data_IF_579985177826
#
_entry.id   IF_579985177826
#
_cell.length_a   1.000
_cell.length_b   1.000
_cell.length_c   1.000
_cell.angle_alpha   90.00
_cell.angle_beta   90.00
_cell.angle_gamma   90.00
#
_symmetry.space_group_name_H-M   'P 1'
#
loop_
_entity.id
_entity.type
_entity.pdbx_description
1 polymer ?
#
# COMPACT_ATOMS: atom_id res chain seq x y z
N UNK A 1 -39.40 -23.70 -10.76
CA UNK A 1 -39.01 -23.19 -12.33
C UNK A 1 -37.64 -23.90 -12.84
N UNK A 2 -37.57 -24.60 -13.48
CA UNK A 2 -36.72 -25.43 -14.29
C UNK A 2 -35.86 -24.27 -15.65
N UNK A 3 -34.95 -23.47 -14.66
CA UNK A 3 -34.39 -22.63 -15.54
C UNK A 3 -33.32 -22.28 -14.34
N UNK A 4 -31.76 -21.88 -14.99
CA UNK A 4 -30.69 -20.87 -14.60
C UNK A 4 -30.77 -19.94 -14.29
N UNK A 5 -31.00 -19.42 -12.80
CA UNK A 5 -31.26 -18.07 -11.79
C UNK A 5 -29.92 -17.15 -12.52
N UNK A 6 -30.11 -15.94 -12.35
CA UNK A 6 -28.74 -14.66 -12.32
C UNK A 6 -29.27 -13.93 -11.64
N UNK A 7 -27.92 -13.54 -10.50
CA UNK A 7 -27.85 -12.20 -8.92
C UNK A 7 -26.99 -11.77 -9.57
N UNK A 8 -27.60 -9.71 -9.59
CA UNK A 8 -26.20 -9.08 -9.49
C UNK A 8 -25.43 -9.11 -8.13
N UNK A 9 -24.46 -8.79 -8.66
CA UNK A 9 -23.41 -8.30 -7.33
C UNK A 9 -22.55 -6.93 -7.62
N UNK A 10 -22.03 -6.09 -6.62
CA UNK A 10 -21.02 -5.32 -6.82
C UNK A 10 -19.94 -6.02 -6.11
N UNK A 11 -18.93 -5.53 -6.98
CA UNK A 11 -17.41 -6.00 -6.85
C UNK A 11 -16.84 -4.49 -6.90
N UNK A 12 -16.03 -4.13 -5.68
CA UNK A 12 -14.79 -3.15 -5.45
C UNK A 12 -13.58 -3.20 -4.72
N UNK A 13 -12.96 -2.54 -5.46
CA UNK A 13 -11.98 -2.63 -4.35
C UNK A 13 -11.50 -1.62 -3.83
N UNK A 14 -10.03 -1.15 -2.85
CA UNK A 14 -9.40 -0.25 -1.80
C UNK A 14 -9.14 1.16 -2.74
N UNK A 15 -8.68 0.63 -3.90
CA UNK A 15 -8.27 1.50 -4.88
C UNK A 15 -9.19 1.82 -6.28
N UNK A 16 -10.59 1.66 -5.91
CA UNK A 16 -11.90 1.83 -6.77
C UNK A 16 -13.21 1.17 -5.97
N UNK A 17 -13.49 2.56 -5.22
CA UNK A 17 -14.89 2.00 -4.23
C UNK A 17 -16.57 2.08 -5.07
N UNK A 18 -16.01 2.65 -6.34
CA UNK A 18 -17.22 2.69 -7.05
C UNK A 18 -17.43 1.20 -7.56
N UNK A 19 -16.46 0.88 -7.73
CA UNK A 19 -16.94 -0.78 -8.28
C UNK A 19 -17.00 -1.25 -9.78
N UNK A 20 -17.93 -2.46 -9.15
CA UNK A 20 -18.29 -2.82 -11.06
C UNK A 20 -20.06 -3.55 -10.73
N UNK A 21 -20.80 -3.27 -11.03
CA UNK A 21 -22.30 -4.19 -10.96
C UNK A 21 -21.70 -5.80 -12.03
N UNK A 22 -22.00 -7.13 -11.64
CA UNK A 22 -21.96 -7.95 -12.38
C UNK A 22 -22.75 -8.61 -11.83
N UNK A 23 -23.18 -9.13 -13.52
CA UNK A 23 -24.36 -10.50 -12.91
C UNK A 23 -23.85 -11.71 -13.27
N UNK A 24 -23.79 -12.45 -12.14
CA UNK A 24 -23.54 -14.03 -12.24
C UNK A 24 -24.41 -14.76 -12.34
N UNK A 25 -24.32 -16.06 -12.87
CA UNK A 25 -25.24 -17.25 -13.48
C UNK A 25 -25.03 -18.25 -11.94
N UNK A 26 -26.35 -19.18 -11.90
CA UNK A 26 -26.37 -20.07 -11.08
C UNK A 26 -25.59 -21.39 -11.94
N UNK A 27 -24.63 -21.83 -11.36
CA UNK A 27 -24.34 -23.28 -12.18
C UNK A 27 -24.59 -24.48 -12.49
N UNK A 28 -26.26 -24.64 -12.18
CA UNK A 28 -26.63 -25.42 -12.74
C UNK A 28 -28.52 -25.13 -12.26
N UNK A 29 -29.92 -25.87 -12.93
CA UNK A 29 -30.76 -25.52 -12.10
C UNK A 29 -30.71 -25.79 -10.88
N UNK A 30 -31.76 -24.55 -10.34
CA UNK A 30 -31.62 -25.26 -8.28
C UNK A 30 -30.30 -25.66 -7.54
N UNK A 31 -29.09 -25.10 -8.27
CA UNK A 31 -28.25 -25.62 -7.32
C UNK A 31 -27.69 -24.42 -5.75
N UNK A 32 -28.33 -23.35 -6.06
CA UNK A 32 -28.27 -22.40 -5.27
C UNK A 32 -26.86 -21.64 -5.31
N UNK A 33 -25.66 -22.35 -6.18
CA UNK A 33 -24.26 -21.77 -6.66
C UNK A 33 -24.27 -20.78 -7.70
N UNK A 34 -23.67 -19.70 -7.22
CA UNK A 34 -23.36 -18.50 -8.17
C UNK A 34 -22.02 -18.27 -8.93
N UNK A 35 -21.71 -18.42 -9.90
CA UNK A 35 -20.61 -17.80 -10.37
C UNK A 35 -20.57 -16.77 -11.21
N UNK A 36 -19.05 -16.14 -11.46
CA UNK A 36 -19.03 -14.94 -11.91
C UNK A 36 -17.27 -14.93 -12.69
N UNK A 37 -16.89 -14.00 -13.29
CA UNK A 37 -15.48 -14.02 -13.38
C UNK A 37 -15.48 -12.66 -13.30
N UNK A 38 -14.02 -11.93 -12.42
CA UNK A 38 -14.08 -10.47 -12.41
C UNK A 38 -12.25 -10.86 -12.73
N UNK A 39 -12.26 -9.97 -13.66
CA UNK A 39 -10.68 -9.68 -14.08
C UNK A 39 -10.00 -8.30 -13.16
N UNK A 40 -8.62 -8.12 -13.21
CA UNK A 40 -8.22 -7.18 -12.77
C UNK A 40 -7.63 -6.46 -13.75
N UNK A 41 -7.46 -5.29 -13.29
CA UNK A 41 -6.47 -4.02 -14.14
C UNK A 41 -5.49 -3.25 -13.20
N UNK A 42 -4.82 -2.53 -13.44
CA UNK A 42 -3.67 -1.78 -12.75
C UNK A 42 -4.08 -0.49 -13.91
N UNK A 43 -4.85 -0.36 -14.85
CA UNK A 43 -5.44 1.41 -15.22
C UNK A 43 -6.25 1.43 -14.24
N UNK A 44 -6.80 2.71 -13.92
CA UNK A 44 -7.32 3.39 -13.09
C UNK A 44 -8.71 3.85 -13.33
N UNK A 45 -9.68 2.60 -14.48
CA UNK A 45 -10.97 2.87 -14.88
C UNK A 45 -11.50 1.27 -14.68
N UNK A 46 -12.48 1.10 -13.97
CA UNK A 46 -13.17 -0.45 -14.01
C UNK A 46 -13.83 -0.20 -14.93
N UNK A 47 -14.68 -1.04 -15.51
CA UNK A 47 -15.58 -1.19 -16.76
C UNK A 47 -15.54 -2.72 -16.96
N UNK A 48 -17.45 -3.15 -17.10
CA UNK A 48 -17.81 -4.29 -17.51
C UNK A 48 -17.30 -5.31 -16.38
N UNK A 49 -16.30 -6.35 -16.35
CA UNK A 49 -16.16 -7.22 -15.69
C UNK A 49 -14.61 -6.94 -15.33
N UNK A 50 -14.31 -5.90 -15.83
CA UNK A 50 -13.15 -5.51 -15.08
C UNK A 50 -12.76 -4.03 -14.17
N UNK A 51 -12.28 -4.82 -13.21
CA UNK A 51 -12.28 -4.14 -11.74
C UNK A 51 -11.06 -3.39 -11.64
N UNK A 52 -10.69 -2.07 -11.52
CA UNK A 52 -9.23 -1.41 -11.01
C UNK A 52 -9.26 -1.85 -10.05
N UNK A 53 -7.58 -2.89 -9.51
CA UNK A 53 -7.32 -3.35 -8.05
C UNK A 53 -6.27 -3.35 -8.48
N UNK A 54 -4.57 -2.90 -7.28
CA UNK A 54 -3.89 -2.99 -7.60
C UNK A 54 -3.20 -4.52 -6.45
N UNK A 55 -1.83 -4.75 -6.66
CA UNK A 55 -1.67 -5.66 -5.94
C UNK A 55 -1.84 -5.14 -4.31
N UNK A 56 -2.02 -6.76 -3.21
CA UNK A 56 -2.73 -6.22 -1.74
C UNK A 56 -3.53 -5.69 -1.47
N UNK A 57 -4.17 -5.02 -2.43
CA UNK A 57 -5.55 -4.19 -2.12
C UNK A 57 -6.86 -5.78 -1.85
N UNK A 58 -7.39 -5.03 -0.90
CA UNK A 58 -8.56 -5.80 -0.52
C UNK A 58 -9.83 -5.88 -1.44
N UNK A 59 -9.95 -6.90 -1.77
CA UNK A 59 -11.57 -6.87 -2.54
C UNK A 59 -12.51 -7.12 -1.59
N UNK A 60 -13.73 -6.47 -2.32
CA UNK A 60 -14.82 -6.92 -1.80
C UNK A 60 -16.20 -7.10 -2.29
N UNK A 61 -16.76 -8.13 -2.43
CA UNK A 61 -18.15 -8.62 -3.08
C UNK A 61 -18.90 -8.45 -2.51
N UNK A 62 -20.53 -7.76 -3.23
CA UNK A 62 -21.20 -7.76 -2.24
C UNK A 62 -22.61 -8.08 -2.70
N UNK A 63 -23.66 -8.75 -1.72
CA UNK A 63 -24.70 -8.92 -2.50
C UNK A 63 -25.90 -8.95 -1.52
N UNK A 64 -26.64 -8.15 -2.20
CA UNK A 64 -28.30 -7.79 -1.28
C UNK A 64 -29.09 -8.64 -1.43
N UNK A 65 -29.22 -9.42 -0.52
CA UNK A 65 -30.42 -10.98 -0.36
C UNK A 65 -31.85 -9.67 -0.07
N UNK A 66 -32.88 -9.73 -0.59
CA UNK A 66 -34.17 -9.32 -0.57
C UNK A 66 -35.03 -10.10 -0.34
N UNK A 67 -34.90 -11.68 -0.19
CA UNK A 67 -36.05 -12.43 -0.03
C UNK A 67 -35.77 -13.43 1.12
N UNK A 68 -35.27 -12.51 2.03
CA UNK A 68 -35.44 -12.49 3.24
C UNK A 68 -36.86 -13.80 3.87
N UNK A 69 -36.60 -14.81 4.89
CA UNK A 69 -37.86 -15.51 5.24
C UNK A 69 -38.42 -14.65 6.53
N UNK A 70 -39.32 -14.79 7.31
CA UNK A 70 -39.93 -14.49 7.74
C UNK A 70 -39.38 -14.72 9.53
N UNK A 71 -38.87 -13.88 10.64
CA UNK A 71 -40.17 -12.50 10.72
C UNK A 71 -40.24 -11.23 9.61
N UNK A 72 -39.01 -11.25 8.46
CA UNK A 72 -38.56 -9.95 7.89
C UNK A 72 -39.98 -9.82 6.97
N UNK A 73 -39.51 -8.27 6.67
CA UNK A 73 -40.80 -7.95 5.78
C UNK A 73 -40.36 -7.81 4.45
N UNK A 74 -41.00 -7.49 3.48
CA UNK A 74 -40.88 -7.79 1.91
C UNK A 74 -39.82 -6.63 1.87
N UNK A 75 -39.70 -5.57 2.65
CA UNK A 75 -38.55 -4.35 2.32
C UNK A 75 -37.63 -4.37 3.28
N UNK A 76 -37.41 -5.49 3.93
CA UNK A 76 -36.11 -5.49 4.43
C UNK A 76 -35.26 -6.61 3.73
N UNK A 77 -33.58 -5.98 3.93
CA UNK A 77 -32.45 -6.52 3.45
C UNK A 77 -31.61 -6.63 4.11
N UNK A 78 -30.36 -7.81 3.45
CA UNK A 78 -29.23 -8.21 3.92
C UNK A 78 -28.23 -8.31 3.44
N UNK A 79 -27.20 -7.50 3.23
CA UNK A 79 -26.08 -6.92 2.96
C UNK A 79 -25.38 -8.64 3.40
N UNK A 80 -24.96 -8.95 2.21
CA UNK A 80 -23.90 -10.32 2.39
C UNK A 80 -22.37 -10.16 2.11
N UNK A 81 -21.43 -9.93 2.21
CA UNK A 81 -20.36 -9.39 1.86
C UNK A 81 -19.33 -10.83 2.50
N UNK A 82 -17.94 -10.49 0.94
CA UNK A 82 -17.06 -11.62 1.00
C UNK A 82 -15.63 -10.39 1.04
N UNK A 83 -14.62 -10.82 1.45
CA UNK A 83 -13.68 -10.14 1.35
C UNK A 83 -12.30 -11.25 0.81
N UNK A 84 -11.36 -10.44 0.00
CA UNK A 84 -10.22 -11.18 -0.54
C UNK A 84 -9.21 -10.25 -0.74
N UNK A 85 -8.13 -10.93 -0.48
CA UNK A 85 -6.63 -10.13 -0.66
C UNK A 85 -6.26 -10.17 -2.37
N UNK A 86 -5.75 -9.51 -2.82
CA UNK A 86 -5.11 -10.00 -4.47
C UNK A 86 -3.66 -9.91 -3.81
N UNK A 87 -2.80 -11.00 -4.24
CA UNK A 87 -1.57 -11.56 -3.64
C UNK A 87 -0.84 -11.33 -5.11
N UNK A 88 0.28 -10.53 -4.74
CA UNK A 88 1.46 -10.12 -5.30
C UNK A 88 2.35 -11.58 -5.83
N UNK A 89 2.85 -11.33 -6.96
CA UNK A 89 3.73 -12.60 -7.47
C UNK A 89 5.01 -11.66 -7.04
N UNK A 90 5.32 -10.71 -6.58
CA UNK A 90 6.44 -9.58 -6.34
C UNK A 90 6.48 -9.15 -4.82
N UNK A 91 8.32 -9.91 -4.33
CA UNK A 91 8.02 -9.45 -3.19
C UNK A 91 7.66 -8.40 -2.78
N UNK A 92 7.08 -7.57 -1.53
CA UNK A 92 7.08 -6.43 -1.32
C UNK A 92 8.12 -5.43 -1.03
N UNK A 93 9.06 -6.09 -0.47
CA UNK A 93 10.76 -6.05 -0.98
C UNK A 93 11.33 -5.33 -2.01
N UNK A 94 10.65 -5.53 -2.78
CA UNK A 94 11.24 -5.62 -4.55
C UNK A 94 10.34 -4.09 -5.20
N UNK A 95 9.42 -4.24 -5.01
CA UNK A 95 8.50 -2.99 -5.14
C UNK A 95 9.26 -1.38 -5.44
N UNK A 96 9.70 -1.15 -4.83
CA UNK A 96 10.66 0.20 -5.04
C UNK A 96 12.40 -0.36 -4.50
N UNK A 97 13.36 0.47 -5.19
CA UNK A 97 14.44 0.72 -4.78
C UNK A 97 14.69 1.64 -3.60
N UNK A 98 16.11 1.57 -2.71
CA UNK A 98 16.11 3.04 -2.13
C UNK A 98 17.71 3.08 -2.02
N UNK A 99 18.21 4.25 -2.24
CA UNK A 99 19.48 4.63 -2.28
C UNK A 99 20.39 4.17 -1.43
N UNK A 100 21.78 4.03 -1.49
CA UNK A 100 22.35 4.45 0.05
C UNK A 100 22.07 6.18 0.44
N UNK A 101 22.45 6.43 1.57
CA UNK A 101 22.37 7.30 2.08
C UNK A 101 23.16 8.25 1.99
N UNK A 102 23.11 9.76 1.83
CA UNK A 102 24.20 10.76 1.84
C UNK A 102 23.67 11.66 2.98
N UNK A 103 24.29 12.28 3.36
CA UNK A 103 24.09 13.39 4.43
C UNK A 103 24.59 14.62 4.01
N UNK A 104 23.31 15.49 3.63
CA UNK A 104 23.92 16.93 2.73
C UNK A 104 23.94 18.04 4.36
N UNK A 105 24.47 18.89 4.34
CA UNK A 105 23.98 20.54 4.87
C UNK A 105 23.00 20.90 4.06
N UNK A 106 22.45 22.18 4.81
CA UNK A 106 21.29 23.14 4.67
C UNK A 106 21.58 23.53 3.33
N UNK A 107 22.94 23.70 2.65
CA UNK A 107 22.96 24.13 1.12
C UNK A 107 23.09 23.09 0.02
N UNK A 108 23.48 21.74 0.82
CA UNK A 108 22.99 20.66 -0.53
C UNK A 108 24.44 20.15 -0.77
N UNK A 109 25.35 20.23 0.29
CA UNK A 109 26.65 19.46 0.05
C UNK A 109 27.25 18.70 1.09
N UNK A 110 27.55 17.18 0.51
CA UNK A 110 27.95 16.27 1.35
C UNK A 110 28.62 16.07 2.44
N UNK A 111 28.30 15.95 3.45
CA UNK A 111 28.80 15.95 4.75
C UNK A 111 29.19 14.66 5.09
N UNK A 112 30.56 14.75 5.48
CA UNK A 112 31.24 13.38 6.24
C UNK A 112 31.40 12.97 7.92
N UNK A 113 31.01 14.17 8.86
CA UNK A 113 30.76 14.38 9.88
C UNK A 113 30.05 15.48 10.27
N UNK A 114 28.87 15.11 10.97
CA UNK A 114 27.89 16.37 11.60
C UNK A 114 28.47 16.43 13.73
N UNK A 115 28.60 17.63 13.44
CA UNK A 115 28.81 18.16 14.66
C UNK A 115 27.87 18.93 15.46
N UNK A 116 28.00 18.35 16.88
CA UNK A 116 26.59 19.08 18.16
C UNK A 116 25.85 20.67 17.49
N UNK A 117 24.74 20.50 17.63
CA UNK A 117 23.78 21.92 17.19
C UNK A 117 24.28 21.91 15.88
N UNK A 118 24.62 21.09 14.94
CA UNK A 118 23.93 21.15 13.69
C UNK A 118 23.41 20.74 12.90
N UNK A 119 22.71 20.96 11.89
CA UNK A 119 21.45 19.87 11.13
C UNK A 119 22.38 19.60 10.26
N UNK A 120 22.03 17.98 10.06
CA UNK A 120 22.02 17.31 8.76
C UNK A 120 20.75 17.06 8.06
N UNK A 121 20.47 17.20 6.65
CA UNK A 121 19.51 16.45 6.08
C UNK A 121 20.16 15.30 5.29
N UNK A 122 19.22 14.15 6.18
CA UNK A 122 19.50 12.74 5.81
C UNK A 122 18.68 12.27 4.49
N UNK A 123 19.49 12.44 3.01
CA UNK A 123 19.11 12.31 1.77
C UNK A 123 19.22 10.65 1.30
N UNK A 124 18.01 10.17 0.05
CA UNK A 124 18.32 9.24 -0.02
C UNK A 124 16.89 8.90 -1.55
N UNK A 125 17.34 8.36 -2.82
CA UNK A 125 16.55 8.06 -3.76
C UNK A 125 15.82 7.13 -3.44
N UNK A 126 14.50 7.35 -3.27
CA UNK A 126 13.24 5.96 -3.95
C UNK A 126 12.96 5.89 -5.51
N UNK A 127 13.07 5.01 -6.00
CA UNK A 127 12.69 4.86 -7.59
C UNK A 127 11.85 3.64 -7.43
N UNK A 128 10.71 3.92 -8.26
CA UNK A 128 9.30 2.94 -8.63
C UNK A 128 9.92 1.55 -9.95
N UNK A 129 9.46 0.61 -9.02
CA UNK A 129 10.32 -0.46 -10.28
C UNK A 129 8.99 -1.02 -10.83
N UNK A 130 7.66 -0.49 -10.67
CA UNK A 130 6.90 -1.17 -10.90
C UNK A 130 6.11 -0.46 -12.05
N UNK A 131 5.30 -1.12 -12.78
CA UNK A 131 4.50 -0.72 -14.00
C UNK A 131 3.16 0.30 -13.31
N UNK A 132 2.79 0.72 -12.30
CA UNK A 132 2.06 1.14 -11.42
C UNK A 132 2.36 2.25 -10.46
N UNK A 133 1.39 3.12 -10.33
CA UNK A 133 2.13 4.03 -9.01
C UNK A 133 1.91 3.39 -7.74
N UNK A 134 2.79 3.67 -6.71
CA UNK A 134 3.25 3.02 -5.75
C UNK A 134 3.17 4.32 -4.69
N UNK A 135 1.70 4.69 -3.70
CA UNK A 135 1.91 5.25 -2.18
C UNK A 135 3.31 4.85 -1.84
N UNK A 136 3.91 5.54 -0.74
CA UNK A 136 5.00 5.49 -0.24
C UNK A 136 4.86 5.70 1.57
N UNK A 137 5.59 5.37 2.76
CA UNK A 137 6.35 6.32 3.41
C UNK A 137 7.40 5.92 3.81
N UNK A 138 8.40 6.97 3.56
CA UNK A 138 9.82 6.72 4.18
C UNK A 138 10.02 7.26 5.00
N UNK A 139 10.58 6.04 6.21
CA UNK A 139 10.94 6.26 7.59
C UNK A 139 12.63 6.21 8.12
N UNK A 140 12.87 7.56 8.70
CA UNK A 140 14.30 7.61 9.25
C UNK A 140 14.11 7.38 10.43
N UNK A 141 15.14 6.55 11.53
CA UNK A 141 14.97 5.80 12.32
C UNK A 141 16.46 6.31 12.98
N UNK A 142 16.58 7.00 14.05
CA UNK A 142 18.17 7.24 14.43
C UNK A 142 18.81 7.18 15.70
N UNK A 143 19.59 6.13 15.73
CA UNK A 143 19.85 5.50 17.54
C UNK A 143 20.54 5.70 17.85
N UNK A 144 21.28 6.32 19.11
CA UNK A 144 22.91 6.08 19.54
C UNK A 144 23.17 5.09 19.60
N UNK A 145 24.49 5.14 20.05
CA UNK A 145 25.54 3.79 20.77
C UNK A 145 24.76 2.73 21.37
N UNK A 146 24.02 3.67 22.79
CA UNK A 146 23.34 2.57 23.53
C UNK A 146 22.00 1.67 22.87
N UNK A 147 21.72 1.78 20.97
CA UNK A 147 20.89 1.50 20.55
C UNK A 147 19.35 2.23 20.56
N UNK A 148 19.68 3.01 21.44
CA UNK A 148 18.71 4.03 22.17
C UNK A 148 17.88 4.95 20.69
N UNK A 149 16.47 5.08 20.12
CA UNK A 149 16.00 5.47 19.07
C UNK A 149 15.88 7.44 19.63
N UNK A 150 16.85 8.29 18.58
CA UNK A 150 17.21 9.49 19.52
C UNK A 150 16.15 10.04 18.96
N UNK A 151 15.80 10.06 17.30
CA UNK A 151 15.23 10.35 16.49
C UNK A 151 14.16 9.45 15.39
N UNK A 152 12.95 9.99 15.37
CA UNK A 152 12.25 9.35 14.41
C UNK A 152 11.29 9.97 13.19
N UNK A 153 11.16 10.21 11.81
CA UNK A 153 10.88 11.09 11.36
C UNK A 153 10.00 10.06 10.07
N UNK A 154 9.60 10.80 9.30
CA UNK A 154 9.12 10.45 7.83
C UNK A 154 7.84 11.24 7.07
N UNK A 155 8.30 10.95 5.92
CA UNK A 155 7.65 11.70 4.52
C UNK A 155 6.81 10.80 4.29
N UNK A 156 6.07 11.19 3.77
CA UNK A 156 4.78 10.22 3.14
C UNK A 156 4.41 10.84 1.39
N UNK A 157 4.50 10.21 0.12
CA UNK A 157 4.24 10.83 -0.93
C UNK A 157 3.58 9.63 -1.69
N UNK A 158 3.86 9.53 -3.46
CA UNK A 158 3.71 8.67 -4.34
C UNK A 158 4.97 8.29 -5.27
N UNK A 159 5.37 7.24 -5.85
CA UNK A 159 6.32 7.52 -6.85
C UNK A 159 5.52 6.44 -8.20
N UNK A 160 4.77 7.48 -9.52
CA UNK A 160 4.97 7.11 -10.45
C UNK A 160 6.34 5.83 -10.90
N UNK A 161 5.30 5.32 -12.51
CA UNK A 161 5.93 4.25 -13.22
C UNK A 161 7.87 4.79 -13.15
N UNK A 162 8.61 4.06 -13.24
CA UNK A 162 10.25 4.64 -13.56
C UNK A 162 10.38 5.75 -13.04
N UNK A 163 9.85 6.16 -11.90
CA UNK A 163 10.27 7.46 -11.48
C UNK A 163 10.93 7.55 -10.15
N UNK A 164 12.37 8.60 -10.46
CA UNK A 164 13.12 8.28 -9.17
C UNK A 164 12.98 9.89 -8.87
N UNK A 165 12.58 9.12 -7.29
CA UNK A 165 12.69 10.93 -6.49
C UNK A 165 13.51 10.92 -5.11
N UNK A 166 13.95 11.91 -5.06
CA UNK A 166 14.72 12.46 -3.86
C UNK A 166 13.76 12.98 -2.51
N UNK A 167 14.54 11.91 -1.33
CA UNK A 167 13.61 12.04 0.03
C UNK A 167 14.94 12.68 1.09
N UNK A 168 14.06 13.54 1.70
CA UNK A 168 15.41 13.69 2.39
C UNK A 168 14.42 14.14 4.36
N UNK A 169 15.23 14.01 5.33
CA UNK A 169 14.45 14.47 6.56
C UNK A 169 15.72 15.15 7.17
N UNK A 170 15.85 16.05 7.61
CA UNK A 170 16.64 16.80 8.46
C UNK A 170 16.43 16.28 10.10
N UNK A 171 17.87 16.24 10.70
CA UNK A 171 18.25 16.08 11.96
C UNK A 171 19.06 16.87 12.44
N UNK A 172 18.80 17.00 13.76
CA UNK A 172 20.49 18.25 14.28
C UNK A 172 20.81 17.17 15.74
N UNK A 173 21.93 17.22 15.36
CA UNK A 173 22.69 16.37 16.66
C UNK A 173 22.91 17.14 17.60
N UNK A 174 22.64 15.90 19.08
CA UNK A 174 22.13 16.96 20.67
C UNK A 174 23.55 17.15 21.21
N UNK A 175 23.87 15.45 21.29
CA UNK A 175 25.32 14.54 22.06
C UNK A 175 26.32 14.22 21.07
N UNK A 176 27.69 14.52 21.66
CA UNK A 176 28.80 13.62 20.98
C UNK A 176 28.44 12.01 20.73
N UNK A 177 28.83 10.99 20.16
CA UNK A 177 28.82 10.16 19.82
C UNK A 177 28.43 9.19 18.66
N UNK A 178 28.21 7.98 19.01
CA UNK A 178 27.75 7.18 17.38
C UNK A 178 26.58 7.08 17.05
N UNK A 179 26.21 7.35 16.07
CA UNK A 179 24.93 7.01 15.77
C UNK A 179 24.54 6.01 14.56
N UNK A 180 23.17 5.19 14.47
CA UNK A 180 23.22 4.48 13.09
C UNK A 180 22.12 4.54 12.64
N UNK A 181 21.73 5.09 11.14
CA UNK A 181 20.23 5.90 10.46
C UNK A 181 20.08 4.79 9.53
N UNK A 182 19.00 4.04 10.29
CA UNK A 182 18.37 3.15 9.80
C UNK A 182 16.57 3.44 9.37
N UNK A 183 16.67 3.50 7.78
CA UNK A 183 15.63 3.99 6.44
C UNK A 183 14.74 2.56 5.96
N UNK A 184 13.27 2.68 6.35
CA UNK A 184 12.71 2.28 5.98
C UNK A 184 11.48 2.50 5.01
N UNK A 185 11.35 1.96 3.70
CA UNK A 185 10.09 2.38 3.02
C UNK A 185 9.22 1.24 2.95
N UNK A 186 7.58 2.07 3.52
CA UNK A 186 6.71 0.99 4.01
C UNK A 186 5.83 1.86 3.17
N UNK A 187 4.76 0.69 2.90
CA UNK A 187 3.48 1.15 2.35
C UNK A 187 2.50 2.69 2.98
N UNK A 188 2.60 2.19 3.94
CA UNK A 188 1.77 3.23 4.97
C UNK A 188 2.15 2.67 6.34
N UNK A 189 2.27 4.01 7.16
CA UNK A 189 2.47 3.82 8.88
C UNK A 189 1.73 2.84 9.28
N UNK A 190 0.21 2.50 8.92
CA UNK A 190 -0.98 2.29 9.21
C UNK A 190 -0.29 0.48 8.81
N UNK A 191 -0.53 0.05 7.73
CA UNK A 191 -0.10 -0.83 6.73
C UNK A 191 0.92 -1.32 7.18
N UNK A 192 2.30 -0.79 7.68
CA UNK A 192 3.33 -1.14 7.77
C UNK A 192 3.99 -2.53 7.10
N UNK A 193 3.73 -2.72 5.45
CA UNK A 193 4.59 -3.65 4.51
C UNK A 193 5.50 -3.05 4.42
N UNK A 194 6.95 -3.69 4.23
CA UNK A 194 8.05 -2.59 3.73
C UNK A 194 7.86 -3.01 1.98
N UNK A 195 8.42 -1.85 1.65
CA UNK A 195 8.17 -1.78 0.34
C UNK A 195 9.63 -2.08 -0.56
N UNK A 196 10.92 -1.68 0.50
CA UNK A 196 12.61 -1.88 0.24
C UNK A 196 12.92 -3.00 1.10
N UNK A 197 14.20 -3.81 1.22
CA UNK A 197 14.82 -3.67 2.75
C UNK A 197 15.23 -2.43 3.42
N UNK A 198 15.31 -3.02 4.14
CA UNK A 198 16.19 -1.94 5.46
C UNK A 198 17.27 -1.49 4.92
N UNK A 199 17.94 -0.18 4.83
CA UNK A 199 19.47 -0.08 4.89
C UNK A 199 20.05 0.93 6.15
N UNK A 200 20.92 0.51 6.74
CA UNK A 200 21.50 1.05 7.98
C UNK A 200 22.84 2.11 7.23
N UNK A 201 23.59 2.71 7.75
CA UNK A 201 24.34 3.60 7.62
C UNK A 201 24.88 4.04 9.22
N UNK A 202 26.22 3.74 9.33
CA UNK A 202 26.73 4.30 10.79
C UNK A 202 27.27 5.95 10.81
N UNK A 203 26.97 6.65 11.44
CA UNK A 203 28.21 8.27 11.43
C UNK A 203 28.70 8.50 13.15
N UNK A 204 29.94 8.90 12.33
CA UNK A 204 30.27 9.33 13.70
C UNK A 204 29.79 10.47 14.03
#
# INVERSE_FOLDING_TARGET
PESIDTVNIEVFSEDDSAGINLEISETTEDSGIFEGIVSFTKDDQSSGSRLYALPDSQITAKYVDRTLPKPYNTNDELDILAQEKIISNLPSTDRLSLSESEILSQDGKLIEELDIGKTGMIFSKIKNTLDYTQEFTYIVQIKNENNNVVSLSWVTGQVIPSQELGMSVSWTVQETGKYSIERFVWNSIKGAIPLTDTVSTEIL
#
